data_IF_806488712320
#
_entry.id   IF_806488712320
#
_cell.length_a   1.000
_cell.length_b   1.000
_cell.length_c   1.000
_cell.angle_alpha   90.00
_cell.angle_beta   90.00
_cell.angle_gamma   90.00
#
_symmetry.space_group_name_H-M   'P 1'
#
loop_
_entity.id
_entity.type
_entity.pdbx_description
1 polymer ?
#
# COMPACT_ATOMS: atom_id res chain seq x y z
N UNK A 1 15.34 31.42 -1.13
CA UNK A 1 14.19 29.87 -0.72
C UNK A 1 15.50 29.10 -1.48
N UNK A 2 15.55 28.20 -1.09
CA UNK A 2 16.65 27.06 -1.84
C UNK A 2 15.66 25.96 -2.29
N UNK A 3 15.67 24.99 -3.74
CA UNK A 3 14.82 24.13 -4.41
C UNK A 3 15.77 23.14 -5.02
N UNK A 4 15.47 21.86 -4.70
CA UNK A 4 15.86 20.80 -5.03
C UNK A 4 14.98 19.63 -6.13
N UNK A 5 15.28 19.55 -7.06
CA UNK A 5 14.77 18.21 -7.99
C UNK A 5 15.32 16.92 -7.95
N UNK A 6 14.50 15.99 -7.31
CA UNK A 6 14.88 14.58 -6.70
C UNK A 6 14.56 13.44 -7.54
N UNK A 7 15.25 13.08 -7.61
CA UNK A 7 14.88 11.51 -8.77
C UNK A 7 14.85 10.43 -8.05
N UNK A 8 13.90 10.04 -7.94
CA UNK A 8 12.88 8.55 -7.39
C UNK A 8 12.46 7.47 -7.90
N UNK A 9 12.39 6.31 -7.45
CA UNK A 9 11.54 5.05 -7.28
C UNK A 9 10.43 5.32 -7.05
N UNK A 10 9.51 4.65 -7.71
CA UNK A 10 7.90 5.17 -7.25
C UNK A 10 7.00 3.83 -7.70
N UNK A 11 6.10 3.36 -6.29
CA UNK A 11 5.19 2.82 -6.17
C UNK A 11 3.77 3.11 -6.92
N UNK A 12 4.23 3.94 -8.01
CA UNK A 12 3.03 4.62 -8.28
C UNK A 12 2.11 3.96 -10.13
N UNK A 13 1.59 5.23 -10.84
CA UNK A 13 1.11 3.99 -12.17
C UNK A 13 1.92 3.46 -13.04
N UNK A 14 1.55 2.09 -13.23
CA UNK A 14 2.74 1.55 -13.68
C UNK A 14 3.28 0.12 -13.23
N UNK A 15 3.18 0.84 -11.62
CA UNK A 15 4.20 -0.02 -10.44
C UNK A 15 3.46 -1.52 -10.29
N UNK A 16 4.21 -2.82 -10.70
CA UNK A 16 3.76 -4.64 -9.85
C UNK A 16 4.17 -5.22 -9.02
N UNK A 17 3.62 -5.47 -7.98
CA UNK A 17 4.02 -5.96 -6.63
C UNK A 17 5.32 -7.38 -7.27
N UNK A 18 6.33 -6.68 -6.52
CA UNK A 18 7.34 -7.97 -6.78
C UNK A 18 8.38 -7.50 -7.94
N UNK A 19 8.42 -6.09 -8.71
CA UNK A 19 9.02 -5.94 -9.54
C UNK A 19 10.06 -5.02 -9.14
N UNK A 20 11.35 -5.57 -9.57
CA UNK A 20 12.43 -4.99 -8.86
C UNK A 20 12.39 -3.65 -9.63
N UNK A 21 13.20 -2.52 -8.83
CA UNK A 21 13.47 -1.18 -9.46
C UNK A 21 14.57 -0.61 -9.64
N UNK A 22 14.92 -1.10 -11.33
CA UNK A 22 16.55 -0.51 -11.70
C UNK A 22 16.70 0.45 -12.44
N UNK A 23 14.81 1.17 -12.53
CA UNK A 23 15.07 2.12 -13.40
C UNK A 23 14.61 3.42 -12.16
N UNK A 24 14.85 4.65 -12.52
CA UNK A 24 14.04 5.62 -11.50
C UNK A 24 12.95 6.09 -12.72
N UNK A 25 11.86 6.26 -11.88
CA UNK A 25 10.56 6.46 -12.49
C UNK A 25 10.21 8.06 -12.49
N UNK A 26 10.45 8.71 -11.79
CA UNK A 26 9.44 10.20 -11.46
C UNK A 26 10.57 11.13 -11.07
N UNK A 27 10.19 12.56 -10.76
CA UNK A 27 10.94 13.40 -10.30
C UNK A 27 9.81 13.59 -9.61
N UNK A 28 10.58 14.95 -7.75
CA UNK A 28 9.65 16.05 -7.08
C UNK A 28 10.51 16.91 -7.14
N UNK A 29 9.76 17.92 -6.55
CA UNK A 29 10.91 19.13 -5.99
C UNK A 29 11.11 19.15 -4.22
N UNK A 30 11.84 19.09 -3.89
CA UNK A 30 11.86 19.67 -2.28
C UNK A 30 12.25 21.26 -1.79
N UNK A 31 11.79 21.86 -0.89
CA UNK A 31 11.49 23.36 -0.93
C UNK A 31 12.43 23.50 0.57
N UNK A 32 13.13 24.30 0.92
CA UNK A 32 13.81 24.67 1.88
C UNK A 32 13.21 25.90 2.47
N UNK A 33 12.35 25.78 3.52
CA UNK A 33 11.60 26.48 4.51
C UNK A 33 12.09 26.02 5.59
N UNK A 34 12.30 27.23 6.67
CA UNK A 34 12.76 27.54 7.82
C UNK A 34 13.96 27.04 8.37
N UNK A 35 15.10 26.31 7.78
CA UNK A 35 15.92 25.52 7.85
C UNK A 35 15.65 23.87 8.07
N UNK A 36 14.17 24.03 7.16
CA UNK A 36 13.86 22.09 6.92
C UNK A 36 13.39 22.30 5.77
N UNK A 37 13.63 20.98 5.11
CA UNK A 37 13.47 20.26 3.67
C UNK A 37 12.44 19.86 3.95
N UNK A 38 11.06 20.42 2.12
CA UNK A 38 9.65 19.51 2.55
C UNK A 38 9.36 19.34 1.29
N UNK A 39 9.26 18.02 0.94
CA UNK A 39 8.78 17.89 -0.34
C UNK A 39 7.63 18.09 -1.42
N UNK A 40 7.46 18.73 -2.47
CA UNK A 40 6.64 18.70 -2.64
C UNK A 40 6.20 18.23 -4.17
N UNK A 41 5.30 17.39 -4.38
CA UNK A 41 5.31 16.64 -5.67
C UNK A 41 4.33 16.93 -6.89
N UNK A 42 4.11 18.17 -7.69
CA UNK A 42 3.15 18.43 -8.42
C UNK A 42 2.82 17.51 -9.13
N UNK A 43 3.06 17.07 -9.54
CA UNK A 43 2.77 15.59 -10.28
C UNK A 43 1.53 14.85 -9.91
N UNK A 44 2.05 14.34 -9.11
CA UNK A 44 0.87 13.68 -8.11
C UNK A 44 -0.51 14.29 -7.63
N UNK A 45 0.14 15.79 -7.12
CA UNK A 45 -0.55 16.99 -6.56
C UNK A 45 -1.54 17.09 -7.94
N UNK A 46 -1.34 17.48 -9.05
CA UNK A 46 -1.97 17.83 -9.80
C UNK A 46 -3.51 16.92 -10.21
N UNK A 47 -3.36 15.93 -9.74
CA UNK A 47 -4.33 14.26 -10.29
C UNK A 47 -3.83 13.25 -10.79
N UNK A 48 -4.62 12.42 -11.46
CA UNK A 48 -4.41 11.07 -11.38
C UNK A 48 -4.78 10.39 -13.20
N UNK A 49 -3.85 9.46 -13.50
CA UNK A 49 -4.27 9.13 -14.94
C UNK A 49 -4.90 7.83 -14.94
N UNK A 50 -5.94 8.00 -15.46
CA UNK A 50 -7.41 6.52 -15.86
C UNK A 50 -6.75 6.28 -17.44
N UNK A 51 -6.18 5.30 -17.17
CA UNK A 51 -5.75 4.97 -18.65
C UNK A 51 -4.81 5.93 -19.49
N UNK A 52 -5.64 6.69 -21.01
CA UNK A 52 -5.30 7.26 -21.20
C UNK A 52 -5.67 8.67 -20.57
N UNK A 53 -6.47 9.39 -19.93
CA UNK A 53 -7.36 10.39 -19.55
C UNK A 53 -6.63 10.74 -18.47
N UNK A 54 -6.29 11.75 -17.84
CA UNK A 54 -5.92 12.42 -17.20
C UNK A 54 -7.31 12.99 -16.20
N UNK A 55 -7.28 12.90 -14.60
CA UNK A 55 -8.31 13.53 -14.19
C UNK A 55 -7.82 14.54 -13.80
N UNK A 56 -7.69 15.59 -13.57
CA UNK A 56 -7.56 17.40 -13.01
C UNK A 56 -7.99 16.99 -11.23
N UNK A 57 -6.93 16.95 -9.95
CA UNK A 57 -8.23 16.56 -9.11
C UNK A 57 -7.14 17.30 -8.05
N UNK A 58 -6.81 18.38 -7.47
CA UNK A 58 -6.14 19.06 -6.84
C UNK A 58 -6.21 18.34 -5.51
N UNK A 59 -4.35 17.29 -4.79
CA UNK A 59 -4.31 16.43 -4.06
C UNK A 59 -3.65 17.58 -2.70
N UNK A 60 -4.13 17.83 -1.90
CA UNK A 60 -3.14 18.89 -1.17
C UNK A 60 -1.87 18.10 0.01
N UNK A 61 -2.39 16.99 -0.07
CA UNK A 61 -1.19 15.77 0.20
C UNK A 61 -0.11 15.47 0.06
N UNK A 62 -0.15 16.13 -1.07
CA UNK A 62 1.45 16.48 -2.04
C UNK A 62 1.69 17.63 -1.81
N UNK A 63 1.56 18.45 -1.28
CA UNK A 63 2.54 19.59 -0.78
C UNK A 63 2.80 19.86 0.65
N UNK A 64 4.14 20.06 0.58
CA UNK A 64 4.71 20.06 1.91
C UNK A 64 4.63 18.70 2.97
N UNK A 65 4.46 17.66 2.14
CA UNK A 65 4.14 16.05 2.30
C UNK A 65 5.32 16.00 3.56
N UNK A 66 4.44 15.17 4.44
CA UNK A 66 5.74 14.85 5.66
C UNK A 66 6.11 13.47 4.92
N UNK A 67 7.53 13.46 5.55
CA UNK A 67 8.96 12.30 4.61
C UNK A 67 8.16 11.47 5.20
N UNK A 68 8.33 10.78 6.24
CA UNK A 68 7.93 9.61 6.66
C UNK A 68 6.48 9.05 6.04
N UNK A 69 5.67 9.59 5.54
CA UNK A 69 4.61 9.06 4.62
C UNK A 69 5.09 9.31 3.29
N UNK A 70 6.06 9.73 2.65
CA UNK A 70 6.60 10.35 1.50
C UNK A 70 7.23 8.81 0.86
N UNK A 71 8.18 8.19 1.87
CA UNK A 71 9.09 7.36 1.92
C UNK A 71 8.50 5.60 1.36
N UNK A 72 6.90 5.82 1.60
CA UNK A 72 5.86 4.61 1.50
C UNK A 72 5.66 4.44 -0.12
N UNK A 73 5.67 5.51 -0.22
CA UNK A 73 5.79 5.95 -2.09
C UNK A 73 6.61 6.12 -3.38
N UNK A 74 7.62 6.49 -2.49
CA UNK A 74 8.71 7.35 -3.39
C UNK A 74 10.13 7.28 -2.58
N UNK A 75 10.91 5.98 -3.18
CA UNK A 75 12.56 6.14 -2.67
C UNK A 75 13.29 7.23 -3.94
N UNK A 76 13.57 7.86 -3.03
CA UNK A 76 14.90 8.96 -3.53
C UNK A 76 16.49 7.79 -3.89
N UNK A 77 16.93 8.51 -5.07
CA UNK A 77 18.14 8.09 -5.87
C UNK A 77 19.24 8.19 -4.66
N UNK A 78 19.11 9.09 -3.90
CA UNK A 78 19.91 9.56 -2.71
C UNK A 78 19.67 9.68 -1.73
N UNK A 79 20.35 8.89 -0.41
CA UNK A 79 19.60 8.42 0.53
C UNK A 79 19.68 9.68 1.50
N UNK A 80 20.58 11.20 1.61
CA UNK A 80 20.22 12.34 2.17
C UNK A 80 18.77 12.38 1.70
N UNK A 81 18.24 12.75 0.62
CA UNK A 81 16.67 13.28 0.77
C UNK A 81 15.38 12.70 0.86
N UNK A 82 15.72 11.09 1.94
CA UNK A 82 14.67 10.07 2.48
C UNK A 82 14.28 11.67 3.51
N UNK A 83 14.82 12.01 3.98
CA UNK A 83 14.44 13.11 5.39
C UNK A 83 13.73 12.76 6.16
N UNK A 84 14.03 11.36 6.50
CA UNK A 84 12.99 10.57 7.31
C UNK A 84 14.32 9.93 8.53
N UNK A 85 13.60 10.00 9.61
CA UNK A 85 14.17 9.51 10.89
C UNK A 85 15.52 8.68 10.78
N UNK A 86 14.55 7.48 10.46
CA UNK A 86 15.48 5.86 10.72
C UNK A 86 15.96 6.40 8.39
N UNK A 87 16.78 5.46 8.12
CA UNK A 87 16.94 5.32 6.59
C UNK A 87 16.95 3.91 6.03
N UNK A 88 16.64 4.22 5.13
CA UNK A 88 15.98 2.46 4.71
C UNK A 88 16.69 1.82 3.18
N UNK A 89 17.11 0.61 2.71
CA UNK A 89 17.72 0.55 1.44
C UNK A 89 16.51 0.46 0.81
N UNK A 90 16.83 0.16 -0.83
CA UNK A 90 15.99 0.01 -1.74
C UNK A 90 15.20 -0.89 -1.93
N UNK A 91 15.91 -2.19 -1.20
CA UNK A 91 15.23 -3.23 -1.06
C UNK A 91 14.03 -3.63 -0.22
N UNK A 92 14.41 -2.84 1.25
CA UNK A 92 12.94 -2.65 2.22
C UNK A 92 11.92 -1.91 1.80
N UNK A 93 12.21 -0.73 0.64
CA UNK A 93 11.07 -0.63 -0.12
C UNK A 93 10.62 -0.96 -1.16
N UNK A 94 11.21 -1.95 -1.40
CA UNK A 94 10.08 -2.90 -2.72
C UNK A 94 9.75 -3.93 -2.20
N UNK A 95 10.45 -4.17 -0.92
CA UNK A 95 9.50 -4.95 -0.13
C UNK A 95 8.06 -4.78 0.45
N UNK A 96 8.10 -4.01 0.71
CA UNK A 96 6.80 -2.66 1.57
C UNK A 96 5.60 -3.60 0.64
N UNK A 97 4.65 -3.50 1.75
CA UNK A 97 3.12 -3.01 0.15
C UNK A 97 2.57 -2.26 -0.47
N UNK A 98 1.86 -1.73 -1.21
CA UNK A 98 1.28 -0.69 -1.69
C UNK A 98 0.57 -0.07 -0.47
N UNK A 99 1.05 1.02 -0.24
CA UNK A 99 0.21 1.97 1.02
C UNK A 99 -0.56 3.09 0.34
N UNK A 100 -1.44 3.65 0.44
CA UNK A 100 -2.44 4.74 0.03
C UNK A 100 -2.02 5.79 0.91
N UNK A 101 -2.18 7.37 0.68
CA UNK A 101 -1.94 8.37 1.71
C UNK A 101 -2.96 7.92 2.45
N UNK A 102 -4.22 7.78 1.97
CA UNK A 102 -5.56 7.55 2.52
C UNK A 102 -5.28 6.74 3.98
N UNK A 103 -4.45 5.54 3.84
CA UNK A 103 -4.36 4.63 5.08
C UNK A 103 -3.69 5.71 6.39
N UNK A 104 -3.32 6.67 6.14
CA UNK A 104 -2.34 7.17 7.65
C UNK A 104 -3.65 8.27 7.66
N UNK A 105 -4.21 9.18 6.97
CA UNK A 105 -5.11 10.10 6.79
C UNK A 105 -6.41 9.14 7.64
N UNK A 106 -6.58 8.35 7.25
CA UNK A 106 -7.65 7.73 8.31
C UNK A 106 -7.24 7.23 9.75
N UNK A 107 -5.65 7.60 9.71
CA UNK A 107 -5.72 7.29 11.48
C UNK A 107 -5.10 6.18 11.36
N UNK A 108 -4.86 5.24 10.46
CA UNK A 108 -4.36 3.97 10.49
C UNK A 108 -2.52 4.47 10.95
N UNK A 109 -1.82 3.59 11.67
CA UNK A 109 -0.28 4.22 11.81
C UNK A 109 0.53 3.11 11.16
N UNK A 110 0.38 1.12 11.36
CA UNK A 110 0.72 0.64 10.93
C UNK A 110 0.13 -0.80 10.39
N UNK A 111 0.74 -1.85 10.12
CA UNK A 111 0.23 -2.98 9.58
C UNK A 111 0.38 -3.95 9.28
N UNK A 112 0.40 -5.72 9.46
CA UNK A 112 0.90 -6.54 9.58
C UNK A 112 0.58 -7.59 8.20
N UNK A 113 0.84 -8.14 7.35
CA UNK A 113 1.95 -7.96 7.43
C UNK A 113 3.06 -6.86 6.35
N UNK A 114 4.38 -6.80 6.41
CA UNK A 114 4.44 -5.37 5.87
C UNK A 114 4.84 -5.66 4.26
N UNK A 115 5.52 -7.04 3.71
CA UNK A 115 5.42 -7.30 2.30
C UNK A 115 4.53 -7.04 1.86
N UNK A 116 4.64 -6.33 0.31
CA UNK A 116 4.25 -6.57 -0.68
C UNK A 116 3.63 -7.92 -1.46
N UNK A 117 4.22 -9.31 -1.12
CA UNK A 117 4.35 -10.66 -1.60
C UNK A 117 4.04 -11.15 -0.78
N UNK A 118 2.98 -12.22 -0.54
CA UNK A 118 3.17 -13.44 0.75
C UNK A 118 3.27 -14.23 -0.28
N UNK A 119 3.59 -15.55 0.04
CA UNK A 119 3.49 -16.79 -0.43
C UNK A 119 3.07 -18.19 1.18
N UNK A 120 1.91 -18.99 0.13
CA UNK A 120 1.75 -19.85 1.05
C UNK A 120 1.86 -20.82 0.78
N UNK A 121 2.32 -21.55 1.42
CA UNK A 121 3.06 -22.68 1.26
C UNK A 121 2.46 -23.98 2.52
N UNK A 122 1.84 -24.82 2.01
CA UNK A 122 1.31 -26.03 2.81
C UNK A 122 -0.06 -25.15 4.20
N UNK A 123 0.04 -23.65 3.67
CA UNK A 123 -1.40 -22.58 4.19
C UNK A 123 -2.23 -22.12 3.22
N UNK A 124 -3.75 -22.18 3.92
CA UNK A 124 -4.79 -21.65 2.85
C UNK A 124 -5.06 -20.29 3.00
N UNK A 125 -4.30 -19.84 4.92
CA UNK A 125 -4.91 -18.74 5.42
C UNK A 125 -4.14 -17.60 5.73
N UNK A 126 -4.46 -16.43 5.39
CA UNK A 126 -3.28 -15.33 5.95
C UNK A 126 -4.36 -14.42 6.93
N UNK A 127 -3.85 -13.84 7.68
CA UNK A 127 -4.08 -12.64 8.75
C UNK A 127 -3.73 -11.32 8.20
N UNK A 128 -4.12 -10.56 8.45
CA UNK A 128 -4.01 -8.98 8.01
C UNK A 128 -4.12 -7.90 9.29
N UNK A 129 -3.69 -7.26 9.77
CA UNK A 129 -3.46 -6.78 11.44
C UNK A 129 -3.24 -5.64 10.63
N UNK A 130 -4.02 -4.34 11.54
CA UNK A 130 -3.92 -3.16 11.06
C UNK A 130 -4.27 -2.09 12.30
N UNK A 131 -2.94 -2.14 13.11
CA UNK A 131 -2.95 -1.35 14.04
C UNK A 131 -2.94 0.92 13.99
N UNK A 132 -3.75 1.59 14.90
CA UNK A 132 -4.12 2.76 14.75
C UNK A 132 -4.52 3.18 16.29
N UNK A 133 -5.40 4.79 16.48
CA UNK A 133 -6.04 4.77 17.42
C UNK A 133 -7.75 4.88 17.66
N UNK A 134 -8.11 4.23 18.45
CA UNK A 134 -9.98 4.18 18.57
C UNK A 134 -10.16 3.24 16.93
N UNK A 135 -9.68 2.49 17.05
CA UNK A 135 -10.07 1.34 15.45
C UNK A 135 -11.40 0.90 15.68
N UNK A 136 -12.33 0.60 17.19
CA UNK A 136 -13.38 0.34 17.12
C UNK A 136 -14.46 1.19 16.12
N UNK A 137 -14.04 2.24 15.96
CA UNK A 137 -14.50 3.44 15.69
C UNK A 137 -14.24 3.66 14.11
N UNK A 138 -13.34 3.23 13.29
CA UNK A 138 -13.36 2.70 11.98
C UNK A 138 -14.12 1.69 11.27
N UNK A 139 -14.02 1.93 9.69
CA UNK A 139 -14.30 0.27 8.90
C UNK A 139 -13.50 0.29 7.88
N UNK A 140 -13.40 -1.14 7.68
CA UNK A 140 -12.64 -1.85 6.72
C UNK A 140 -13.59 -2.98 6.22
N UNK A 141 -12.99 -2.85 4.69
CA UNK A 141 -13.18 -4.27 3.88
C UNK A 141 -12.27 -4.48 3.01
N UNK A 142 -12.13 -5.80 2.83
CA UNK A 142 -11.30 -6.60 1.85
C UNK A 142 -12.05 -7.47 0.67
N UNK A 143 -11.54 -6.94 -0.75
CA UNK A 143 -11.34 -7.59 -1.44
C UNK A 143 -10.47 -8.70 -2.50
N UNK A 144 -10.85 -10.41 -2.27
CA UNK A 144 -10.06 -11.29 -2.40
C UNK A 144 -9.93 -11.46 -3.93
N UNK A 145 -9.31 -11.04 -4.90
CA UNK A 145 -9.56 -11.40 -6.70
C UNK A 145 -8.36 -12.45 -6.86
N UNK A 146 -9.16 -13.51 -7.35
CA UNK A 146 -7.85 -14.72 -7.84
C UNK A 146 -8.12 -14.51 -9.66
N UNK A 147 -6.92 -14.06 -9.67
CA UNK A 147 -6.30 -13.81 -11.26
C UNK A 147 -5.97 -15.00 -11.85
N UNK A 148 -5.99 -14.85 -13.49
CA UNK A 148 -5.92 -15.67 -14.09
C UNK A 148 -5.27 -14.56 -15.71
N UNK A 149 -3.80 -15.15 -15.81
CA UNK A 149 -3.54 -14.03 -16.78
C UNK A 149 -3.67 -13.03 -16.40
N UNK A 150 -3.54 -11.95 -15.43
CA UNK A 150 -3.92 -10.79 -14.49
C UNK A 150 -5.25 -10.00 -14.87
N UNK A 151 -6.38 -11.03 -15.50
CA UNK A 151 -7.74 -10.90 -15.31
C UNK A 151 -8.31 -11.46 -14.47
N UNK A 152 -9.63 -10.98 -13.36
CA UNK A 152 -10.46 -11.54 -11.93
C UNK A 152 -10.96 -12.47 -12.67
N UNK A 153 -11.25 -13.71 -12.10
CA UNK A 153 -11.96 -14.86 -12.36
C UNK A 153 -12.85 -15.35 -11.28
N UNK A 154 -12.36 -14.82 -9.93
CA UNK A 154 -12.89 -14.94 -9.01
C UNK A 154 -13.08 -13.74 -7.81
N UNK A 155 -13.87 -13.30 -7.50
CA UNK A 155 -13.51 -12.02 -6.29
C UNK A 155 -14.95 -12.34 -5.05
N UNK A 156 -13.99 -12.32 -4.13
CA UNK A 156 -14.76 -12.61 -2.99
C UNK A 156 -14.78 -11.21 -1.75
N UNK A 157 -15.61 -10.85 -0.98
CA UNK A 157 -14.97 -9.62 -0.32
C UNK A 157 -15.34 -10.45 1.26
N UNK A 158 -14.48 -10.03 1.87
CA UNK A 158 -14.21 -10.42 3.65
C UNK A 158 -15.28 -9.11 4.53
N UNK A 159 -16.02 -9.29 4.96
CA UNK A 159 -16.54 -8.55 5.68
C UNK A 159 -16.38 -8.95 7.08
N UNK A 160 -15.96 -9.97 7.83
CA UNK A 160 -15.38 -10.99 8.94
C UNK A 160 -14.61 -10.18 9.51
N UNK A 161 -14.21 -8.98 10.00
CA UNK A 161 -13.12 -8.01 10.61
C UNK A 161 -13.16 -8.37 12.56
N UNK A 162 -12.64 -8.23 12.95
CA UNK A 162 -12.53 -8.49 14.33
C UNK A 162 -11.57 -6.68 14.79
N UNK A 163 -12.57 -5.79 15.50
CA UNK A 163 -12.34 -5.07 16.00
C UNK A 163 -12.10 -4.87 17.26
N UNK A 164 -10.89 -4.20 17.34
CA UNK A 164 -10.22 -3.61 18.97
C UNK A 164 -10.21 -2.54 18.90
N UNK A 165 -9.72 -1.82 20.19
CA UNK A 165 -9.59 -0.55 20.52
C UNK A 165 -8.78 0.17 19.71
N UNK A 166 -7.03 -0.84 19.39
CA UNK A 166 -5.74 -0.18 19.32
C UNK A 166 -5.46 -1.02 17.52
N UNK A 167 -6.39 -1.92 17.16
CA UNK A 167 -6.15 -2.81 15.54
C UNK A 167 -7.62 -3.22 15.18
N UNK A 168 -7.57 -3.37 14.05
CA UNK A 168 -8.52 -4.47 13.46
C UNK A 168 -7.79 -5.38 12.89
N UNK A 169 -8.27 -7.25 12.89
CA UNK A 169 -7.65 -8.33 12.34
C UNK A 169 -8.77 -8.59 11.36
N UNK A 170 -8.25 -9.49 10.38
CA UNK A 170 -8.81 -9.52 9.14
C UNK A 170 -8.50 -11.12 9.02
N UNK A 171 -8.91 -12.52 8.81
CA UNK A 171 -8.54 -13.87 8.21
C UNK A 171 -8.67 -13.70 7.40
N UNK A 172 -8.33 -14.23 6.16
CA UNK A 172 -8.27 -14.54 4.79
C UNK A 172 -7.84 -15.82 4.16
N UNK A 173 -9.53 -16.67 3.35
CA UNK A 173 -9.27 -17.58 3.26
C UNK A 173 -9.44 -18.37 2.04
N UNK A 174 -8.64 -18.64 1.04
CA UNK A 174 -8.08 -19.21 0.15
C UNK A 174 -8.20 -20.68 -0.62
N UNK A 175 -9.26 -20.68 -1.36
CA UNK A 175 -9.59 -22.43 -1.45
C UNK A 175 -8.98 -22.58 -2.41
N UNK A 176 -8.17 -22.00 -3.44
CA UNK A 176 -7.92 -22.36 -4.70
C UNK A 176 -6.47 -22.09 -4.43
N UNK A 177 -5.33 -22.77 -4.93
CA UNK A 177 -4.37 -22.08 -5.56
C UNK A 177 -3.84 -21.34 -6.93
N UNK A 178 -3.46 -20.16 -6.92
CA UNK A 178 -3.48 -19.10 -7.75
C UNK A 178 -2.35 -17.90 -7.30
N UNK A 179 -2.68 -16.83 -8.43
CA UNK A 179 -1.97 -15.64 -7.74
C UNK A 179 -3.25 -14.55 -7.38
N UNK A 180 -3.59 -14.13 -6.31
CA UNK A 180 -4.17 -12.85 -5.88
C UNK A 180 -4.19 -11.87 -5.66
N UNK A 181 -4.59 -11.20 -5.60
CA UNK A 181 -4.75 -9.77 -5.48
C UNK A 181 -6.02 -9.20 -4.63
N UNK A 182 -4.76 -8.70 -3.22
CA UNK A 182 -5.87 -8.54 -1.81
C UNK A 182 -5.92 -7.04 -1.96
N UNK A 183 -7.05 -6.04 -1.84
CA UNK A 183 -7.28 -4.85 -2.08
C UNK A 183 -8.00 -4.56 -0.73
N UNK A 184 -7.61 -3.87 0.24
CA UNK A 184 -8.05 -3.23 1.34
C UNK A 184 -8.68 -2.14 1.06
N UNK A 185 -9.67 -1.90 1.89
CA UNK A 185 -10.47 -0.58 1.70
C UNK A 185 -11.17 -0.15 3.42
N UNK A 186 -10.37 1.05 3.08
CA UNK A 186 -10.78 1.74 4.78
C UNK A 186 -11.69 3.05 5.09
N UNK A 187 -12.22 3.30 6.23
CA UNK A 187 -12.70 4.92 6.25
C UNK A 187 -12.39 5.14 7.91
N UNK A 188 -12.29 6.27 8.10
CA UNK A 188 -12.36 7.01 9.37
C UNK A 188 -13.06 6.72 10.59
N UNK A 189 -14.54 6.52 9.63
CA UNK A 189 -15.36 6.42 10.84
C UNK A 189 -16.55 5.26 10.04
N UNK A 190 -17.41 4.73 11.20
CA UNK A 190 -18.72 3.43 10.72
C UNK A 190 -19.36 4.66 9.73
N UNK A 191 -19.73 3.68 8.76
CA UNK A 191 -21.07 3.95 8.32
C UNK A 191 -20.83 5.05 6.97
N UNK A 192 -19.00 5.57 6.65
CA UNK A 192 -18.80 6.09 5.52
C UNK A 192 -18.03 5.14 4.45
N UNK A 193 -18.39 5.96 3.27
CA UNK A 193 -17.30 5.24 2.05
C UNK A 193 -16.24 4.96 2.34
N UNK A 194 -15.72 3.67 2.18
CA UNK A 194 -14.38 3.57 2.22
C UNK A 194 -13.82 3.25 0.94
N UNK A 195 -12.49 3.76 1.47
CA UNK A 195 -11.26 4.09 0.05
C UNK A 195 -10.46 3.19 0.13
N UNK A 196 -9.90 3.07 -0.78
CA UNK A 196 -8.54 1.59 -1.35
C UNK A 196 -7.39 2.57 -0.23
N UNK A 197 -6.81 1.68 0.45
CA UNK A 197 -5.89 2.13 1.27
C UNK A 197 -4.75 1.24 1.44
N UNK A 198 -4.57 -0.15 1.24
CA UNK A 198 -3.24 -1.37 0.88
C UNK A 198 -3.83 -1.60 0.05
N UNK A 199 -2.97 -2.75 -0.67
CA UNK A 199 -2.54 -3.87 -1.89
C UNK A 199 -1.59 -5.00 -1.45
N UNK A 200 -1.65 -6.12 -1.62
CA UNK A 200 -1.09 -7.21 -1.36
C UNK A 200 -1.12 -7.97 -2.86
N UNK A 201 -0.12 -9.32 -2.97
CA UNK A 201 -0.31 -10.08 -4.13
C UNK A 201 -0.03 -10.98 -2.94
N UNK A 202 -0.98 -12.13 -3.29
CA UNK A 202 -0.66 -13.58 -2.27
C UNK A 202 -0.77 -14.62 -3.61
N UNK A 203 -0.06 -15.40 -3.42
CA UNK A 203 0.23 -16.60 -4.29
C UNK A 203 0.36 -17.95 -3.34
N UNK A 204 -1.03 -18.59 -4.04
CA UNK A 204 -1.29 -19.75 -2.96
C UNK A 204 -0.69 -21.21 -3.88
N UNK A 205 0.40 -21.93 -3.30
CA UNK A 205 0.70 -22.78 -4.16
C UNK A 205 0.40 -24.45 -4.24
N UNK A 206 -0.57 -24.64 -2.83
CA UNK A 206 -1.62 -26.19 -3.45
C UNK A 206 -3.25 -25.63 -2.97
N UNK A 207 -3.87 -26.11 -3.26
CA UNK A 207 -5.40 -25.93 -2.78
C UNK A 207 -5.68 -26.98 -2.07
N UNK A 208 -6.39 -26.54 -1.08
CA UNK A 208 -7.19 -26.69 0.37
C UNK A 208 -7.10 -28.33 0.38
N UNK A 209 -7.82 -28.90 -0.05
CA UNK A 209 -8.21 -30.50 -0.27
C UNK A 209 -6.50 -31.43 -0.70
N UNK A 210 -5.25 -30.62 -0.82
CA UNK A 210 -4.36 -31.31 -0.88
C UNK A 210 -3.83 -31.38 0.48
N UNK A 211 -3.92 -30.38 1.00
CA UNK A 211 -3.26 -30.48 2.62
C UNK A 211 -4.05 -31.32 3.84
N UNK A 212 -5.08 -32.15 3.55
CA UNK A 212 -5.16 -32.67 4.00
C UNK A 212 -5.30 -34.19 3.92
N UNK A 213 -4.14 -34.75 2.79
CA UNK A 213 -3.88 -36.18 2.30
C UNK A 213 -2.41 -36.10 3.23
N UNK A 214 -2.36 -36.47 3.80
CA UNK A 214 -0.85 -36.68 4.70
C UNK A 214 -1.32 -38.09 5.64
N UNK A 215 -1.02 -39.14 5.41
CA UNK A 215 -1.20 -40.24 6.49
C UNK A 215 -1.20 -40.42 8.13
#
# INVERSE_FOLDING_TARGET
MEVECINYYSKGAGYEIDQKMNKLSHEYNIVKLDNKWYPIDSTWGAGYANGVNFNKELKEEYFLLNQELLITSHFPKDDKWQLTKEKYTLEEFEYWAIVKFKFFEYGFKSFEPREELIKLNNCNRQKFIFYGDNMNHKSASCKINLLYKNHIVIQNNIDNICYYNDRFEMDCIFNKKGEYKIEIFGSSKKGKDKKYILEYKVIVENDADEQLSFP
#
